data_IF_990332956757
#
_entry.id   IF_990332956757
#
_cell.length_a   1.000
_cell.length_b   1.000
_cell.length_c   1.000
_cell.angle_alpha   90.00
_cell.angle_beta   90.00
_cell.angle_gamma   90.00
#
_symmetry.space_group_name_H-M   'P 1'
#
loop_
_entity.id
_entity.type
_entity.pdbx_description
1 polymer ?
#
# COMPACT_ATOMS: atom_id res chain seq x y z
N UNK A 1 12.98 24.71 26.31
CA UNK A 1 11.81 25.12 25.03
C UNK A 1 12.59 24.47 24.20
N UNK A 2 11.91 23.21 23.58
CA UNK A 2 12.16 22.78 22.04
C UNK A 2 11.60 23.37 21.07
N UNK A 3 12.48 23.54 20.06
CA UNK A 3 12.48 24.26 18.69
C UNK A 3 10.39 23.67 18.19
N UNK A 4 9.84 24.23 17.98
CA UNK A 4 9.03 23.75 17.07
C UNK A 4 9.29 23.06 16.02
N UNK A 5 8.76 21.10 16.10
CA UNK A 5 8.78 20.16 15.17
C UNK A 5 7.91 21.20 13.82
N UNK A 6 8.91 21.29 13.02
CA UNK A 6 8.49 22.21 11.79
C UNK A 6 8.56 20.73 10.76
N UNK A 7 7.06 20.17 10.81
CA UNK A 7 6.73 18.98 9.90
C UNK A 7 6.73 19.08 8.91
N UNK A 8 7.99 19.27 7.74
CA UNK A 8 7.46 19.48 6.30
C UNK A 8 6.21 18.84 6.04
N UNK A 9 5.48 18.20 6.54
CA UNK A 9 4.27 17.13 6.26
C UNK A 9 2.99 17.45 5.99
N UNK A 10 2.45 17.15 4.71
CA UNK A 10 1.01 18.04 4.00
C UNK A 10 -0.08 17.54 5.50
N UNK A 11 -1.04 18.40 5.66
CA UNK A 11 -2.25 17.86 6.52
C UNK A 11 -2.18 16.09 5.99
N UNK A 12 -2.83 16.34 4.44
CA UNK A 12 -3.44 14.81 4.28
C UNK A 12 -2.96 14.15 2.91
N UNK A 13 -2.88 13.02 2.97
CA UNK A 13 -2.82 12.13 1.95
C UNK A 13 -3.72 11.85 0.81
N UNK A 14 -3.94 12.26 -0.63
CA UNK A 14 -5.09 12.01 -1.31
C UNK A 14 -4.57 10.67 -1.81
N UNK A 15 -5.32 9.11 -1.31
CA UNK A 15 -4.96 8.17 -2.31
C UNK A 15 -5.99 7.63 -2.70
N UNK A 16 -5.66 7.28 -3.81
CA UNK A 16 -6.71 6.47 -4.97
C UNK A 16 -6.33 5.12 -4.30
N UNK A 17 -7.66 4.22 -4.29
CA UNK A 17 -7.87 2.53 -4.01
C UNK A 17 -8.59 2.23 -5.53
N UNK A 18 -8.08 1.38 -5.98
CA UNK A 18 -8.81 0.40 -6.99
C UNK A 18 -8.72 -0.76 -6.77
N UNK A 19 -10.66 -1.49 -6.81
CA UNK A 19 -10.72 -2.53 -6.67
C UNK A 19 -10.98 -2.98 -7.90
N UNK A 20 -10.45 -4.13 -8.41
CA UNK A 20 -10.16 -5.24 -9.82
C UNK A 20 -10.95 -6.10 -9.53
N UNK A 21 -12.17 -6.43 -9.80
CA UNK A 21 -12.78 -7.82 -10.42
C UNK A 21 -12.59 -9.10 -10.42
N UNK A 22 -11.65 -9.12 -10.86
CA UNK A 22 -11.18 -10.18 -11.68
C UNK A 22 -11.25 -11.68 -10.89
N UNK A 23 -11.46 -12.81 -11.70
CA UNK A 23 -12.31 -13.94 -10.82
C UNK A 23 -10.67 -14.67 -10.38
N UNK A 24 -10.42 -15.34 -9.90
CA UNK A 24 -9.49 -15.90 -9.19
C UNK A 24 -9.54 -17.42 -9.73
N UNK A 25 -10.16 -17.96 -9.72
CA UNK A 25 -10.73 -19.30 -10.23
C UNK A 25 -10.07 -19.57 -11.91
N UNK A 26 -10.73 -18.72 -12.95
CA UNK A 26 -10.34 -17.97 -13.85
C UNK A 26 -9.54 -17.74 -14.34
N UNK A 27 -8.84 -16.66 -13.40
CA UNK A 27 -7.50 -16.12 -14.06
C UNK A 27 -5.99 -17.50 -13.89
N UNK A 28 -6.40 -18.11 -12.97
CA UNK A 28 -5.17 -19.45 -12.61
C UNK A 28 -5.17 -20.69 -13.05
N UNK A 29 -6.18 -20.87 -13.93
CA UNK A 29 -7.26 -22.59 -13.98
C UNK A 29 -5.33 -23.26 -14.61
N UNK A 30 -4.64 -22.70 -15.23
CA UNK A 30 -3.78 -23.48 -16.77
C UNK A 30 -2.80 -23.37 -15.92
N UNK A 31 -2.13 -22.17 -14.61
CA UNK A 31 -0.59 -22.46 -14.13
C UNK A 31 -0.92 -20.90 -13.60
N UNK A 32 0.88 -20.25 -13.14
CA UNK A 32 0.88 -18.96 -12.95
C UNK A 32 0.83 -17.52 -13.47
N UNK A 33 0.23 -17.92 -14.73
CA UNK A 33 -0.29 -16.80 -15.48
C UNK A 33 -1.72 -17.06 -15.64
N UNK A 34 -2.36 -15.26 -15.72
CA UNK A 34 -2.94 -14.92 -15.81
C UNK A 34 -3.97 -14.96 -17.12
N UNK A 35 -4.89 -15.66 -16.97
CA UNK A 35 -5.70 -15.88 -18.37
C UNK A 35 -6.15 -14.73 -19.42
N UNK A 36 -6.19 -14.83 -20.46
CA UNK A 36 -6.66 -13.80 -20.93
C UNK A 36 -7.64 -13.14 -21.00
N UNK A 37 -8.73 -13.78 -20.51
CA UNK A 37 -10.14 -13.03 -20.33
C UNK A 37 -10.09 -12.19 -19.42
N UNK A 38 -9.46 -12.85 -17.93
CA UNK A 38 -8.64 -11.80 -16.72
C UNK A 38 -7.96 -10.76 -17.07
N UNK A 39 -6.95 -11.12 -17.96
CA UNK A 39 -6.10 -9.70 -18.29
C UNK A 39 -6.82 -8.62 -18.63
N UNK A 40 -7.95 -8.87 -19.84
CA UNK A 40 -8.59 -7.74 -20.59
C UNK A 40 -9.76 -7.28 -19.43
N UNK A 41 -10.20 -7.80 -18.49
CA UNK A 41 -10.72 -7.57 -17.62
C UNK A 41 -10.39 -6.54 -16.78
N UNK A 42 -9.49 -6.94 -15.94
CA UNK A 42 -8.62 -6.38 -15.35
C UNK A 42 -7.80 -4.92 -15.71
N UNK A 43 -7.18 -5.15 -17.15
CA UNK A 43 -6.99 -4.07 -17.79
C UNK A 43 -8.37 -3.01 -18.12
N UNK A 44 -9.24 -3.21 -18.46
CA UNK A 44 -10.27 -2.25 -18.96
C UNK A 44 -11.06 -1.63 -17.68
N UNK A 45 -10.76 -2.38 -16.26
CA UNK A 45 -11.29 -1.86 -14.98
C UNK A 45 -9.93 -0.56 -14.41
N UNK A 46 -8.90 -0.74 -14.90
CA UNK A 46 -8.11 -0.44 -14.44
C UNK A 46 -7.57 0.94 -15.08
N UNK A 47 -7.60 1.06 -16.56
CA UNK A 47 -7.72 2.14 -17.51
C UNK A 47 -9.26 2.95 -16.93
N UNK A 48 -10.00 2.39 -17.14
CA UNK A 48 -11.41 3.10 -16.77
C UNK A 48 -11.20 3.97 -15.23
N UNK A 49 -10.89 3.69 -14.24
CA UNK A 49 -10.24 4.09 -13.15
C UNK A 49 -9.35 5.15 -13.00
N UNK A 50 -8.35 4.69 -13.79
CA UNK A 50 -7.20 5.40 -14.07
C UNK A 50 -7.27 7.25 -14.76
N UNK A 51 -8.78 7.25 -15.83
CA UNK A 51 -8.97 7.92 -16.27
C UNK A 51 -9.77 8.70 -15.12
N UNK A 52 -11.08 8.24 -14.74
CA UNK A 52 -11.80 8.77 -13.73
C UNK A 52 -10.89 9.37 -12.29
N UNK A 53 -9.75 8.76 -12.00
CA UNK A 53 -8.99 9.82 -10.87
C UNK A 53 -7.59 10.82 -12.28
N UNK A 54 -8.10 10.94 -13.18
CA UNK A 54 -7.61 11.71 -13.73
C UNK A 54 -8.29 12.96 -14.09
N UNK A 55 -9.70 13.11 -13.79
CA UNK A 55 -10.39 14.40 -13.70
C UNK A 55 -10.11 14.79 -12.50
N UNK A 56 -9.86 14.49 -11.57
CA UNK A 56 -9.20 14.62 -10.24
C UNK A 56 -8.34 15.96 -10.15
N UNK A 57 -8.68 17.24 -9.61
CA UNK A 57 -8.01 18.32 -9.37
C UNK A 57 -7.37 18.37 -7.85
N UNK A 58 -6.24 18.17 -7.19
CA UNK A 58 -5.33 18.02 -7.48
C UNK A 58 -5.22 15.54 -8.36
N UNK A 59 -4.89 15.07 -9.04
CA UNK A 59 -5.05 13.89 -8.99
C UNK A 59 -4.53 12.95 -7.69
N UNK A 60 -5.08 11.81 -7.67
CA UNK A 60 -4.61 11.35 -5.93
C UNK A 60 -2.86 11.26 -6.26
N UNK A 61 -2.02 11.11 -5.22
CA UNK A 61 -0.91 11.18 -4.69
C UNK A 61 -0.09 9.81 -4.91
N UNK A 62 -0.94 8.99 -4.16
CA UNK A 62 -0.54 7.55 -4.46
C UNK A 62 -1.95 7.03 -5.12
N UNK A 63 -1.47 5.45 -6.08
CA UNK A 63 -2.99 5.08 -6.22
C UNK A 63 -2.59 3.73 -6.02
N UNK A 64 -3.46 2.56 -5.12
CA UNK A 64 -3.46 1.54 -4.81
C UNK A 64 -3.99 0.40 -5.18
N UNK A 65 -3.34 -0.88 -6.22
CA UNK A 65 -4.60 -1.73 -6.67
C UNK A 65 -4.05 -3.19 -6.27
N UNK A 66 -4.87 -4.12 -6.37
CA UNK A 66 -4.91 -5.58 -5.00
C UNK A 66 -3.84 -6.08 -5.62
N UNK A 67 -3.15 -7.13 -4.84
CA UNK A 67 -2.11 -8.42 -5.11
C UNK A 67 -2.63 -9.25 -6.52
N UNK A 68 -2.16 -9.47 -7.23
CA UNK A 68 -2.16 -10.32 -8.41
C UNK A 68 -3.05 -9.58 -9.81
N UNK A 69 -3.28 -7.92 -9.35
CA UNK A 69 -4.29 -7.46 -10.11
C UNK A 69 -4.04 -7.31 -11.38
N UNK A 70 -2.58 -6.82 -11.72
CA UNK A 70 -1.97 -6.08 -12.86
C UNK A 70 -1.43 -7.18 -13.53
N UNK A 71 -1.63 -7.40 -15.11
CA UNK A 71 -1.21 -8.24 -15.68
C UNK A 71 0.38 -8.06 -16.04
N UNK A 72 1.04 -8.87 -16.38
CA UNK A 72 2.99 -8.67 -16.25
C UNK A 72 3.31 -8.28 -17.78
N UNK A 73 2.22 -8.17 -18.89
CA UNK A 73 2.49 -7.65 -20.20
C UNK A 73 2.05 -6.33 -19.87
N UNK A 74 1.20 -5.74 -19.02
CA UNK A 74 0.41 -4.38 -18.83
C UNK A 74 1.67 -3.45 -18.58
N UNK A 75 2.51 -3.55 -17.64
CA UNK A 75 3.29 -2.67 -16.54
C UNK A 75 3.85 -1.74 -17.04
N UNK A 76 4.50 -2.06 -18.58
CA UNK A 76 4.64 -0.83 -19.08
C UNK A 76 3.78 0.20 -19.59
N UNK A 77 2.20 -0.03 -19.98
CA UNK A 77 1.04 0.99 -19.56
C UNK A 77 0.93 1.57 -18.36
N UNK A 78 0.90 0.77 -17.52
CA UNK A 78 1.12 1.37 -16.56
C UNK A 78 1.98 2.30 -15.73
N UNK A 79 3.07 1.86 -16.55
CA UNK A 79 4.25 2.96 -15.99
C UNK A 79 3.92 4.72 -16.98
N UNK A 80 3.73 4.26 -17.86
CA UNK A 80 3.09 5.05 -18.58
C UNK A 80 2.18 6.08 -18.10
N UNK A 81 0.50 5.70 -17.77
CA UNK A 81 -0.58 6.20 -16.95
C UNK A 81 0.19 6.99 -15.90
N UNK A 82 1.17 6.03 -14.79
CA UNK A 82 1.60 6.98 -13.58
C UNK A 82 2.10 7.81 -14.20
N UNK A 83 2.77 8.21 -15.09
CA UNK A 83 3.93 8.71 -15.39
C UNK A 83 3.14 10.62 -16.03
N UNK A 84 1.94 10.15 -17.04
CA UNK A 84 1.14 11.19 -17.15
C UNK A 84 0.57 11.57 -16.09
N UNK A 85 -0.36 11.22 -15.04
CA UNK A 85 -0.80 11.40 -13.65
C UNK A 85 -0.34 12.09 -12.76
N UNK A 86 1.17 11.93 -12.68
CA UNK A 86 2.25 12.25 -11.87
C UNK A 86 1.93 12.12 -10.45
N UNK A 87 1.28 10.93 -10.38
CA UNK A 87 0.75 9.98 -9.32
C UNK A 87 1.76 8.58 -9.25
N UNK A 88 2.19 8.24 -7.62
CA UNK A 88 2.82 7.16 -7.01
C UNK A 88 1.84 5.81 -7.30
N UNK A 89 2.17 4.64 -7.96
CA UNK A 89 1.19 3.64 -8.12
C UNK A 89 1.66 2.55 -6.93
N UNK A 90 1.22 1.90 -6.52
CA UNK A 90 1.49 0.63 -5.70
C UNK A 90 0.87 -0.57 -6.32
N UNK A 91 1.11 -1.63 -7.45
CA UNK A 91 0.16 -2.69 -7.63
C UNK A 91 0.30 -3.99 -7.68
N UNK A 92 -0.10 -4.93 -6.92
CA UNK A 92 0.23 -6.73 -7.45
C UNK A 92 0.05 -6.43 -8.77
N UNK A 93 1.58 -6.87 -8.98
CA UNK A 93 1.38 -7.75 -10.28
C UNK A 93 1.05 -9.53 -10.27
N UNK A 94 0.80 -9.96 -11.69
CA UNK A 94 0.41 -11.20 -11.78
C UNK A 94 2.23 -11.90 -11.86
N UNK A 95 1.59 -13.24 -11.27
CA UNK A 95 2.95 -14.23 -11.28
C UNK A 95 4.23 -14.02 -12.27
N UNK A 96 5.28 -13.68 -11.88
CA UNK A 96 6.52 -13.72 -12.35
C UNK A 96 7.30 -15.02 -12.45
N UNK A 97 7.95 -15.22 -13.63
CA UNK A 97 8.93 -16.70 -13.85
C UNK A 97 10.42 -16.20 -12.58
N UNK A 98 10.88 -16.97 -12.13
CA UNK A 98 11.70 -16.82 -11.49
C UNK A 98 13.11 -17.60 -12.61
N UNK A 99 14.63 -17.35 -11.87
CA UNK A 99 15.36 -18.21 -12.74
C UNK A 99 15.68 -18.91 -12.78
N UNK A 100 15.23 -19.97 -12.25
CA UNK A 100 14.55 -21.76 -12.25
C UNK A 100 13.70 -22.43 -12.75
N UNK A 101 13.29 -23.19 -13.67
CA UNK A 101 12.22 -23.64 -14.39
C UNK A 101 11.24 -23.66 -13.04
N UNK A 102 9.66 -23.43 -13.29
CA UNK A 102 9.27 -23.43 -11.98
C UNK A 102 9.13 -22.67 -10.74
N UNK A 103 10.24 -22.01 -11.20
CA UNK A 103 10.16 -20.51 -9.86
C UNK A 103 9.32 -19.69 -9.86
N UNK A 104 8.35 -19.15 -9.25
CA UNK A 104 7.48 -18.12 -9.51
C UNK A 104 7.06 -17.22 -8.33
N UNK A 105 7.24 -15.89 -8.58
CA UNK A 105 7.05 -15.12 -7.65
C UNK A 105 5.91 -13.99 -7.74
N UNK A 106 5.82 -13.37 -6.50
CA UNK A 106 4.18 -12.51 -6.23
C UNK A 106 5.26 -11.42 -5.78
N UNK A 107 4.77 -10.24 -6.85
CA UNK A 107 5.30 -9.13 -6.70
C UNK A 107 4.54 -7.81 -6.48
N UNK A 108 4.59 -6.87 -5.54
CA UNK A 108 4.23 -5.75 -5.98
C UNK A 108 5.14 -4.85 -6.81
N UNK A 109 4.15 -3.88 -7.42
CA UNK A 109 5.15 -3.09 -8.26
C UNK A 109 5.02 -1.64 -7.77
N UNK A 110 5.59 -1.06 -7.44
CA UNK A 110 6.29 0.82 -6.77
C UNK A 110 6.23 1.50 -7.84
N UNK A 111 5.75 2.10 -8.50
CA UNK A 111 5.89 3.12 -10.03
C UNK A 111 6.26 4.41 -9.21
N UNK A 112 7.54 4.59 -9.23
CA UNK A 112 7.19 7.04 -9.00
C UNK A 112 7.59 7.47 -10.37
N UNK A 113 6.93 8.22 -10.61
CA UNK A 113 6.74 9.18 -11.68
C UNK A 113 7.94 10.53 -12.05
N UNK A 114 7.89 10.37 -13.00
CA UNK A 114 9.54 11.66 -13.22
C UNK A 114 9.08 12.93 -12.33
N UNK A 115 7.91 13.26 -12.44
CA UNK A 115 7.56 14.33 -11.45
C UNK A 115 5.73 13.89 -10.46
N UNK A 116 6.65 14.60 -9.40
CA UNK A 116 5.29 14.32 -8.55
C UNK A 116 5.06 15.14 -7.31
N UNK A 117 3.90 15.76 -7.13
CA UNK A 117 3.84 16.72 -6.17
C UNK A 117 4.24 18.22 -6.45
N UNK A 118 4.33 18.55 -7.84
CA UNK A 118 5.46 19.78 -8.08
C UNK A 118 6.55 19.53 -8.25
N UNK A 119 7.22 18.35 -7.56
CA UNK A 119 8.85 18.42 -7.92
C UNK A 119 9.22 16.76 -8.67
N UNK A 120 10.47 17.38 -9.05
CA UNK A 120 11.29 16.44 -9.88
C UNK A 120 11.87 15.54 -8.91
N UNK A 121 11.68 13.62 -9.32
CA UNK A 121 11.68 12.55 -8.57
C UNK A 121 12.72 11.90 -9.40
N UNK A 122 13.35 12.00 -10.62
CA UNK A 122 14.17 11.61 -11.44
C UNK A 122 14.20 12.37 -13.02
N UNK A 123 15.21 11.89 -13.97
CA UNK A 123 14.74 11.82 -15.22
C UNK A 123 14.31 11.00 -15.95
N UNK A 124 13.99 9.78 -15.20
CA UNK A 124 12.96 8.71 -16.04
C UNK A 124 12.37 7.99 -14.57
N UNK A 125 10.56 7.59 -15.24
CA UNK A 125 9.87 6.60 -14.58
C UNK A 125 10.44 5.47 -13.17
N UNK A 126 10.83 5.66 -12.02
CA UNK A 126 11.29 4.47 -11.64
C UNK A 126 10.23 3.31 -11.18
N UNK A 127 11.09 1.89 -10.85
CA UNK A 127 10.13 1.01 -10.69
C UNK A 127 11.29 0.39 -9.40
N UNK A 128 9.97 -0.11 -8.38
CA UNK A 128 10.78 -1.06 -7.32
C UNK A 128 9.93 -2.20 -7.44
N UNK A 129 10.61 -3.40 -7.52
CA UNK A 129 9.51 -4.68 -7.06
C UNK A 129 9.51 -5.03 -5.04
N UNK A 130 8.76 -5.38 -5.25
CA UNK A 130 8.89 -5.71 -3.43
C UNK A 130 8.06 -7.02 -3.68
N UNK A 131 8.80 -8.40 -3.30
CA UNK A 131 8.14 -9.73 -3.23
C UNK A 131 7.52 -10.33 -2.21
N UNK A 132 6.85 -10.84 -2.08
CA UNK A 132 6.12 -11.20 -1.11
C UNK A 132 6.61 -12.50 -0.32
N UNK A 133 6.68 -12.45 0.91
CA UNK A 133 7.65 -13.20 1.81
C UNK A 133 7.07 -15.00 1.89
N UNK A 134 5.70 -14.76 2.42
CA UNK A 134 4.78 -15.44 2.47
C UNK A 134 3.83 -16.04 1.51
N UNK A 135 3.80 -17.80 0.86
CA UNK A 135 2.92 -17.45 -0.10
C UNK A 135 1.72 -17.73 0.70
N UNK A 136 0.62 -17.58 0.86
CA UNK A 136 -1.30 -18.12 1.51
C UNK A 136 -0.80 -19.56 1.09
N UNK A 137 -1.69 -20.08 2.32
CA UNK A 137 -1.76 -21.69 2.29
C UNK A 137 -2.37 -22.07 1.41
N UNK A 138 -3.49 -21.57 1.06
CA UNK A 138 -3.93 -21.79 -0.55
C UNK A 138 -3.33 -21.61 -1.70
N UNK A 139 -2.32 -20.58 -1.70
CA UNK A 139 -1.63 -20.21 -2.98
C UNK A 139 -0.36 -21.15 -3.15
N UNK A 140 0.45 -21.50 -1.88
CA UNK A 140 1.10 -22.28 -1.76
C UNK A 140 0.83 -23.95 -2.29
N UNK A 141 -0.39 -24.55 -2.01
CA UNK A 141 -0.95 -25.99 -2.86
C UNK A 141 -1.12 -25.83 -3.91
N UNK A 142 -1.95 -24.65 -4.60
CA UNK A 142 -2.35 -24.52 -5.72
C UNK A 142 -0.74 -24.19 -6.85
N UNK A 143 0.06 -23.67 -6.15
CA UNK A 143 1.45 -23.36 -7.03
C UNK A 143 2.28 -24.95 -6.87
N UNK A 144 2.61 -25.87 -6.05
CA UNK A 144 2.34 -27.37 -5.56
C UNK A 144 1.91 -28.45 -6.91
N UNK A 145 0.55 -28.41 -6.53
CA UNK A 145 -0.10 -29.02 -7.26
C UNK A 145 0.29 -28.83 -8.72
N UNK A 146 0.67 -27.53 -9.67
CA UNK A 146 0.98 -27.05 -10.99
C UNK A 146 2.41 -27.23 -10.97
N UNK A 147 3.03 -27.91 -9.96
CA UNK A 147 4.45 -28.42 -10.73
C UNK A 147 5.51 -26.60 -10.53
N UNK A 148 5.00 -26.26 -9.34
CA UNK A 148 5.81 -24.66 -9.68
C UNK A 148 6.41 -24.45 -7.76
N UNK A 149 7.14 -23.77 -7.79
CA UNK A 149 7.78 -23.50 -6.97
C UNK A 149 7.88 -22.01 -6.28
N UNK A 150 7.19 -21.58 -5.14
CA UNK A 150 7.06 -20.18 -4.43
C UNK A 150 8.21 -20.14 -3.95
N UNK A 151 8.81 -18.41 -4.34
CA UNK A 151 9.99 -18.00 -4.56
C UNK A 151 9.87 -16.99 -3.29
N UNK A 152 10.04 -17.00 -1.93
CA UNK A 152 10.42 -16.01 -1.30
C UNK A 152 10.98 -14.99 -1.27
N UNK A 153 10.66 -13.84 -1.26
CA UNK A 153 11.64 -12.55 -0.57
C UNK A 153 11.11 -12.12 0.42
N UNK A 154 12.10 -12.17 1.71
CA UNK A 154 12.21 -11.76 2.98
C UNK A 154 12.51 -10.13 3.27
N UNK A 155 12.89 -9.32 2.03
CA UNK A 155 12.96 -8.04 1.94
C UNK A 155 11.85 -6.59 2.53
N UNK A 156 12.10 -6.46 3.93
CA UNK A 156 11.14 -5.27 4.60
C UNK A 156 11.79 -3.93 3.95
N UNK A 157 10.98 -3.05 3.10
CA UNK A 157 11.05 -1.67 2.37
C UNK A 157 10.61 -0.68 3.23
N UNK A 158 10.81 0.41 3.91
CA UNK A 158 10.90 1.18 4.27
C UNK A 158 11.09 2.49 3.29
N UNK A 159 9.93 2.83 2.93
CA UNK A 159 9.77 4.18 1.32
C UNK A 159 9.92 5.61 1.99
N UNK A 160 10.56 6.34 1.71
CA UNK A 160 9.99 7.85 2.25
C UNK A 160 9.62 8.21 1.05
N UNK A 161 8.58 8.79 1.47
CA UNK A 161 7.26 9.70 0.46
C UNK A 161 7.34 11.20 1.08
N UNK A 162 8.76 11.54 1.97
CA UNK A 162 8.55 13.14 1.77
C UNK A 162 7.76 13.58 2.49
N UNK A 163 6.56 14.82 1.87
CA UNK A 163 6.03 15.05 2.42
C UNK A 163 4.05 14.36 3.09
N UNK A 164 4.46 13.47 2.48
CA UNK A 164 2.99 12.41 3.01
C UNK A 164 3.35 11.31 3.34
N UNK A 165 4.48 11.61 4.82
CA UNK A 165 5.46 10.61 5.20
C UNK A 165 5.90 9.51 4.63
N UNK A 166 6.90 8.81 5.74
CA UNK A 166 7.48 7.29 5.65
C UNK A 166 5.99 6.03 5.33
N UNK A 167 6.45 5.03 4.17
CA UNK A 167 5.52 4.25 4.37
C UNK A 167 5.54 3.00 3.89
N UNK A 168 4.92 1.35 4.40
CA UNK A 168 5.87 0.27 4.00
C UNK A 168 4.64 -0.29 3.28
N UNK A 169 5.03 -1.35 2.54
CA UNK A 169 3.59 -2.51 1.76
C UNK A 169 4.06 -3.37 1.84
N UNK A 170 3.11 -4.07 1.96
CA UNK A 170 3.12 -5.85 2.52
C UNK A 170 2.09 -6.38 1.47
N UNK A 171 2.07 -7.96 1.11
CA UNK A 171 1.61 -8.52 0.43
C UNK A 171 0.79 -9.41 0.91
N UNK A 172 -0.29 -9.35 0.92
CA UNK A 172 -1.23 -10.12 1.42
C UNK A 172 -1.19 -11.06 2.94
N UNK A 173 -0.43 -12.34 2.44
CA UNK A 173 -0.70 -13.60 3.62
C UNK A 173 0.85 -12.39 4.55
N UNK A 174 1.48 -11.64 4.25
CA UNK A 174 2.73 -11.10 5.07
C UNK A 174 2.58 -10.04 5.76
N UNK A 175 0.91 -9.63 5.59
CA UNK A 175 0.28 -8.78 6.90
C UNK A 175 -0.47 -9.48 7.94
N UNK A 176 -0.16 -10.87 8.04
CA UNK A 176 -0.07 -11.57 9.56
C UNK A 176 1.28 -12.18 9.88
N UNK A 177 2.40 -11.13 9.26
CA UNK A 177 3.63 -11.67 10.24
C UNK A 177 3.69 -10.51 11.54
N UNK A 178 3.89 -10.60 12.35
CA UNK A 178 4.09 -10.28 13.59
C UNK A 178 5.62 -9.56 13.47
N UNK A 179 6.92 -9.88 13.77
CA UNK A 179 7.92 -9.65 13.34
C UNK A 179 7.73 -8.54 12.44
N UNK A 180 7.52 -8.50 10.86
CA UNK A 180 7.91 -8.10 9.82
C UNK A 180 6.69 -6.36 10.59
N UNK A 181 5.12 -6.86 10.55
CA UNK A 181 4.70 -5.61 11.58
C UNK A 181 5.67 -4.60 12.60
N UNK A 182 5.99 -5.43 13.48
CA UNK A 182 7.18 -4.78 14.20
C UNK A 182 8.02 -3.90 14.24
N UNK A 183 8.99 -4.46 12.88
CA UNK A 183 9.92 -3.72 11.69
C UNK A 183 9.34 -1.68 11.67
N UNK A 184 8.08 -1.99 11.43
CA UNK A 184 7.24 -0.71 11.01
C UNK A 184 6.89 -0.05 12.00
N UNK A 185 6.97 0.08 13.19
CA UNK A 185 6.66 0.28 14.99
C UNK A 185 7.21 1.74 14.85
N UNK A 186 6.30 2.85 14.57
CA UNK A 186 6.82 4.41 14.80
C UNK A 186 7.76 4.67 13.83
N UNK A 187 7.75 3.78 12.79
CA UNK A 187 8.62 4.47 11.80
C UNK A 187 7.73 4.94 9.98
N UNK A 188 6.48 4.39 10.22
CA UNK A 188 6.11 4.75 9.16
C UNK A 188 4.60 5.73 9.59
N UNK A 189 3.94 6.51 8.54
CA UNK A 189 2.68 7.13 8.53
C UNK A 189 1.87 6.19 8.20
N UNK A 190 1.93 5.47 6.79
CA UNK A 190 1.32 4.58 6.13
C UNK A 190 1.54 3.20 5.67
N UNK A 191 0.55 2.09 6.26
CA UNK A 191 1.01 0.96 5.17
C UNK A 191 -0.21 0.49 4.55
N UNK A 192 0.53 0.33 2.96
CA UNK A 192 0.02 -0.02 2.31
C UNK A 192 -0.42 -1.76 1.89
N UNK A 193 -1.67 -2.66 2.41
CA UNK A 193 -1.58 -3.88 1.98
C UNK A 193 -2.43 -4.32 0.84
N UNK A 194 -1.65 -5.27 -0.03
CA UNK A 194 -2.61 -5.39 -1.49
C UNK A 194 -2.93 -6.60 -1.22
N UNK A 195 -4.25 -7.27 -1.80
CA UNK A 195 -4.81 -8.29 -1.00
C UNK A 195 -5.76 -9.16 -1.84
N UNK A 196 -5.22 -10.65 -2.22
CA UNK A 196 -6.11 -11.50 -2.59
C UNK A 196 -6.56 -12.37 -1.54
N UNK A 197 -7.88 -11.65 -0.79
CA UNK A 197 -7.80 -12.65 0.55
C UNK A 197 -9.32 -12.90 0.88
N UNK A 198 -9.68 -13.99 0.71
CA UNK A 198 -11.38 -14.21 1.07
C UNK A 198 -11.46 -14.23 2.24
N UNK A 199 -10.42 -14.10 3.68
CA UNK A 199 -11.05 -13.86 5.19
C UNK A 199 -11.01 -12.14 4.92
N UNK A 200 -11.57 -11.59 4.41
CA UNK A 200 -11.92 -10.27 4.83
C UNK A 200 -11.80 -9.65 6.46
N UNK A 201 -12.76 -10.28 6.60
CA UNK A 201 -13.13 -9.77 8.51
C UNK A 201 -11.82 -9.98 9.16
N UNK A 202 -11.00 -11.14 9.29
CA UNK A 202 -9.79 -11.23 10.03
C UNK A 202 -9.32 -10.04 9.53
N UNK A 203 -8.80 -9.85 7.85
CA UNK A 203 -8.14 -8.80 8.05
C UNK A 203 -8.21 -7.57 8.20
N UNK A 204 -9.78 -7.27 8.57
CA UNK A 204 -10.11 -5.92 9.02
C UNK A 204 -10.21 -5.92 10.24
N UNK A 205 -10.34 -6.72 11.46
CA UNK A 205 -9.69 -6.96 12.54
C UNK A 205 -8.32 -6.72 12.90
N UNK A 206 -7.40 -7.63 12.41
CA UNK A 206 -5.97 -7.21 12.34
C UNK A 206 -5.49 -5.74 11.78
N UNK A 207 -6.07 -5.21 10.72
CA UNK A 207 -5.69 -3.76 10.55
C UNK A 207 -6.18 -3.03 11.59
N UNK A 208 -7.03 -3.05 12.18
CA UNK A 208 -7.55 -2.03 13.34
C UNK A 208 -6.94 -2.10 14.47
N UNK A 209 -6.46 -3.29 14.90
CA UNK A 209 -4.79 -3.75 15.85
C UNK A 209 -3.94 -3.02 15.38
N UNK A 210 -3.45 -3.58 14.39
CA UNK A 210 -2.18 -2.83 13.34
C UNK A 210 -1.96 -1.26 13.97
N UNK A 211 -3.42 -0.52 13.20
CA UNK A 211 -3.18 0.45 13.51
C UNK A 211 -3.18 1.63 14.49
N UNK A 212 -3.62 0.28 15.87
CA UNK A 212 -3.04 1.00 16.94
C UNK A 212 -1.86 0.85 17.65
N UNK A 213 -1.33 -0.44 17.21
CA UNK A 213 -0.20 -0.72 17.86
C UNK A 213 1.09 -0.46 17.25
N UNK A 214 1.35 -0.18 15.48
CA UNK A 214 2.19 0.27 14.82
C UNK A 214 1.89 2.06 14.74
N UNK A 215 0.61 1.97 15.43
CA UNK A 215 0.58 3.53 15.36
C UNK A 215 0.85 4.62 13.97
N UNK A 216 -0.22 3.65 13.21
CA UNK A 216 0.07 4.61 11.73
C UNK A 216 -1.31 4.20 11.09
N UNK A 217 -1.81 5.18 9.89
CA UNK A 217 -2.99 4.48 8.51
C UNK A 217 -2.33 3.21 7.86
N UNK A 218 -3.49 2.26 8.14
CA UNK A 218 -3.42 0.81 7.63
C UNK A 218 -4.45 1.05 6.34
N UNK A 219 -4.00 0.48 5.49
CA UNK A 219 -4.94 0.36 3.82
C UNK A 219 -5.06 -0.62 3.35
N UNK A 220 -5.78 -1.43 3.46
CA UNK A 220 -6.50 -2.87 2.71
C UNK A 220 -7.02 -2.94 1.04
N UNK A 221 -6.15 -2.96 0.32
CA UNK A 221 -6.57 -2.82 -0.87
C UNK A 221 -6.90 -4.66 -1.48
N UNK A 222 -8.05 -5.02 -1.09
CA UNK A 222 -8.41 -6.36 -1.95
C UNK A 222 -8.94 -6.31 -2.85
N UNK A 223 -9.13 -7.16 -3.62
CA UNK A 223 -9.40 -7.71 -4.86
C UNK A 223 -11.17 -8.00 -4.74
N UNK A 224 -11.67 -7.13 -5.50
CA UNK A 224 -13.57 -6.84 -5.81
C UNK A 224 -13.77 -8.17 -5.79
N UNK A 225 -13.27 -9.38 -6.72
CA UNK A 225 -13.84 -10.50 -6.11
C UNK A 225 -14.38 -11.01 -4.62
N UNK A 226 -13.49 -11.01 -4.03
CA UNK A 226 -13.87 -11.35 -2.35
C UNK A 226 -14.30 -9.49 -1.82
N UNK A 227 -14.01 -8.24 -2.16
CA UNK A 227 -13.99 -7.10 -1.44
C UNK A 227 -13.61 -7.03 -0.50
N UNK A 228 -13.79 -6.22 0.66
CA UNK A 228 -13.32 -5.71 1.91
C UNK A 228 -11.88 -4.96 1.81
N UNK A 229 -12.33 -4.17 0.66
CA UNK A 229 -11.04 -2.63 1.24
C UNK A 229 -11.41 -2.23 2.20
N UNK A 230 -10.24 -1.69 2.62
CA UNK A 230 -10.27 -0.86 4.02
C UNK A 230 -9.63 0.25 4.36
N UNK A 231 -9.63 1.32 5.19
CA UNK A 231 -8.73 2.09 5.34
C UNK A 231 -8.96 2.92 6.73
N UNK A 232 -8.23 2.46 7.72
CA UNK A 232 -8.48 2.69 8.96
C UNK A 232 -7.10 3.83 9.72
N UNK A 233 -7.22 4.20 10.70
CA UNK A 233 -6.43 5.29 11.35
C UNK A 233 -6.46 5.46 12.93
N UNK A 234 -5.43 5.38 13.62
CA UNK A 234 -5.50 5.31 15.19
C UNK A 234 -6.30 6.41 15.98
N UNK A 235 -7.52 6.97 15.21
CA UNK A 235 -8.32 8.16 15.65
C UNK A 235 -8.77 7.96 17.18
N UNK A 236 -9.39 8.64 18.04
CA UNK A 236 -9.53 8.45 18.99
C UNK A 236 -11.15 8.01 19.14
N UNK A 237 -11.98 8.79 18.97
CA UNK A 237 -13.35 8.82 18.28
C UNK A 237 -13.42 7.42 17.32
N UNK A 238 -14.21 6.60 17.93
CA UNK A 238 -14.22 5.39 17.21
C UNK A 238 -15.02 4.81 15.78
N UNK A 239 -15.85 6.21 15.52
CA UNK A 239 -16.71 6.57 14.44
C UNK A 239 -15.22 7.29 13.13
N UNK A 240 -14.84 8.23 13.67
CA UNK A 240 -13.06 8.39 12.62
C UNK A 240 -12.50 7.28 12.44
N UNK A 241 -12.25 6.06 13.07
CA UNK A 241 -11.19 5.10 12.86
C UNK A 241 -11.41 4.97 11.33
N UNK A 242 -12.47 4.70 11.48
CA UNK A 242 -12.36 3.79 9.53
C UNK A 242 -12.93 5.42 8.51
N UNK A 243 -11.92 5.31 7.88
CA UNK A 243 -11.77 6.35 7.04
C UNK A 243 -12.50 5.85 5.70
N UNK A 244 -12.50 4.59 4.97
CA UNK A 244 -12.92 4.11 4.19
C UNK A 244 -12.90 2.58 4.07
N UNK A 245 -14.37 2.04 3.94
CA UNK A 245 -14.65 0.44 4.03
C UNK A 245 -15.73 0.30 2.81
N UNK A 246 -15.12 -0.49 1.72
CA UNK A 246 -15.99 -1.07 1.60
C UNK A 246 -16.41 -2.86 1.49
N UNK A 247 -17.57 -3.25 1.06
CA UNK A 247 -17.90 -4.86 1.72
C UNK A 247 -19.18 -4.92 0.06
N UNK A 248 -19.04 -6.12 0.30
CA UNK A 248 -19.71 -6.90 -0.92
C UNK A 248 -18.83 -7.60 -2.27
N UNK A 249 -18.97 -8.70 -2.26
CA UNK A 249 -17.99 -9.44 -3.33
C UNK A 249 -18.77 -8.97 -4.76
N UNK A 250 -17.93 -9.30 -5.61
CA UNK A 250 -17.85 -9.17 -7.14
C UNK A 250 -18.16 -7.99 -7.62
N UNK A 251 -17.15 -6.84 -7.00
CA UNK A 251 -17.95 -5.48 -7.07
C UNK A 251 -16.19 -4.70 -7.96
N UNK A 252 -16.35 -4.37 -9.21
CA UNK A 252 -15.23 -3.24 -9.36
C UNK A 252 -15.51 -1.85 -9.04
N UNK A 253 -14.39 -1.81 -8.19
CA UNK A 253 -13.93 -0.28 -7.62
C UNK A 253 -13.13 0.64 -7.46
N UNK A 254 -13.31 2.10 -7.68
CA UNK A 254 -12.60 2.94 -7.57
C UNK A 254 -12.73 3.81 -6.60
N UNK A 255 -12.19 4.53 -5.71
CA UNK A 255 -12.66 5.73 -4.70
C UNK A 255 -11.24 6.30 -4.25
N UNK A 256 -11.36 7.69 -3.88
CA UNK A 256 -10.60 8.47 -3.35
C UNK A 256 -11.09 8.76 -2.20
N UNK A 257 -9.94 8.99 -1.34
CA UNK A 257 -9.88 8.76 0.43
C UNK A 257 -8.62 10.39 0.79
N UNK A 258 -9.23 10.40 2.07
CA UNK A 258 -7.55 11.14 2.55
C UNK A 258 -7.60 10.42 3.86
N UNK A 259 -6.26 10.58 3.99
CA UNK A 259 -5.27 9.81 5.02
C UNK A 259 -4.76 10.73 5.88
N UNK A 260 -5.02 11.27 7.35
CA UNK A 260 -4.10 11.92 7.65
C UNK A 260 -2.79 11.73 8.10
N UNK A 261 -1.72 12.50 7.60
CA UNK A 261 -0.34 12.89 7.77
C UNK A 261 0.22 13.98 9.30
N UNK A 262 0.27 15.27 8.60
CA UNK A 262 1.10 15.98 10.03
C UNK A 262 0.54 15.90 11.19
N UNK A 263 -1.03 15.63 11.37
CA UNK A 263 -1.63 15.46 12.78
C UNK A 263 -1.03 14.37 13.13
N UNK A 264 -1.27 13.05 12.40
CA UNK A 264 -0.69 11.95 13.26
C UNK A 264 0.57 11.47 13.12
N UNK A 265 1.74 12.34 12.15
CA UNK A 265 3.02 12.26 12.40
C UNK A 265 3.30 13.34 14.40
N UNK A 266 2.65 14.78 14.42
CA UNK A 266 2.80 15.49 15.24
C UNK A 266 2.25 14.33 16.45
N UNK A 267 1.14 13.65 16.83
CA UNK A 267 1.22 12.70 17.37
C UNK A 267 2.11 11.31 17.72
N UNK A 268 2.73 11.12 16.82
CA UNK A 268 4.00 10.07 17.13
C UNK A 268 5.41 10.64 17.83
N UNK A 269 5.43 12.18 17.48
CA UNK A 269 6.43 12.86 18.03
C UNK A 269 5.96 13.43 19.26
N UNK A 270 4.96 12.45 20.44
CA UNK A 270 4.91 12.44 21.43
C UNK A 270 3.90 14.67 21.87
N UNK A 271 3.22 14.76 20.65
CA UNK A 271 2.59 16.18 20.97
C UNK A 271 1.10 15.58 20.89
N UNK A 272 0.48 15.74 21.56
CA UNK A 272 -1.28 15.50 21.35
C UNK A 272 -2.02 17.05 20.32
N UNK A 273 -1.94 16.70 18.98
CA UNK A 273 -2.55 17.09 18.62
C UNK A 273 -4.81 17.05 18.76
N UNK A 274 -5.07 18.62 18.79
CA UNK A 274 -6.68 18.62 19.34
C UNK A 274 -7.37 18.75 18.31
N UNK A 275 -8.76 17.84 18.04
CA UNK A 275 -10.03 18.16 17.48
C UNK A 275 -10.87 18.33 18.29
N UNK A 276 -11.65 19.29 17.89
CA UNK A 276 -13.08 19.49 18.49
C UNK A 276 -13.19 19.64 20.16
N UNK A 277 -11.88 19.57 20.63
CA UNK A 277 -11.59 20.01 22.28
C UNK A 277 -10.95 18.71 22.74
N UNK A 278 -10.99 17.68 22.14
CA UNK A 278 -10.30 16.58 22.56
C UNK A 278 -9.08 15.93 22.02
N UNK A 279 -8.23 14.96 22.17
CA UNK A 279 -6.82 14.34 21.58
C UNK A 279 -7.45 13.76 20.07
N UNK A 280 -6.85 14.55 19.28
CA UNK A 280 -7.33 13.64 17.84
C UNK A 280 -6.95 12.11 18.14
N UNK A 281 -6.34 11.81 17.85
CA UNK A 281 -5.81 10.55 18.45
C UNK A 281 -5.71 9.28 20.09
N UNK A 282 -5.42 8.29 19.42
CA UNK A 282 -5.94 7.55 20.96
C UNK A 282 -4.38 7.52 21.45
N UNK A 283 -4.27 7.17 22.54
CA UNK A 283 -2.61 6.88 23.44
C UNK A 283 -1.83 6.41 22.66
N UNK A 284 -0.83 6.45 22.48
CA UNK A 284 0.76 5.03 21.80
C UNK A 284 0.56 4.15 22.89
N UNK A 285 0.76 3.16 21.83
CA UNK A 285 0.79 1.87 22.72
C UNK A 285 1.94 1.50 23.34
N UNK A 286 2.10 1.03 24.59
CA UNK A 286 2.84 0.77 25.17
C UNK A 286 4.66 0.08 24.66
N UNK A 287 5.39 0.97 25.06
CA UNK A 287 6.91 0.74 24.53
C UNK A 287 7.18 1.11 23.12
N UNK A 288 5.95 2.46 22.82
CA UNK A 288 6.28 2.98 21.62
C UNK A 288 7.36 3.96 21.75
N UNK A 289 8.67 3.95 20.93
CA UNK A 289 9.66 4.35 20.87
C UNK A 289 9.99 5.44 19.70
N UNK A 290 10.36 6.60 19.32
CA UNK A 290 10.66 7.13 18.37
C UNK A 290 11.96 6.42 17.84
N UNK A 291 11.80 6.46 16.15
CA UNK A 291 12.65 5.95 15.46
C UNK A 291 13.77 7.31 16.19
N UNK A 292 15.25 6.39 17.01
CA UNK A 292 17.06 7.09 16.80
C UNK A 292 17.25 7.75 15.66
N UNK A 293 16.44 8.78 15.10
CA UNK A 293 17.03 8.96 13.37
C UNK A 293 18.74 9.17 13.68
N UNK A 294 19.56 8.31 12.83
CA UNK A 294 20.59 8.80 12.99
C UNK A 294 21.35 10.04 12.02
N UNK A 295 21.91 10.80 12.80
CA UNK A 295 22.47 12.29 12.90
C UNK A 295 23.07 12.10 11.56
N UNK A 296 22.87 11.95 10.01
CA UNK A 296 23.53 12.48 9.04
C UNK A 296 24.28 13.47 9.17
N UNK A 297 25.97 13.56 9.58
CA UNK A 297 26.71 14.19 9.43
C UNK A 297 26.26 16.17 8.73
N UNK A 298 27.17 16.83 9.88
CA UNK A 298 27.47 17.79 9.24
C UNK A 298 27.12 18.64 8.21
N UNK A 299 26.48 19.78 7.97
CA UNK A 299 26.63 21.20 7.31
C UNK A 299 28.26 20.85 7.01
N UNK A 300 28.72 21.18 5.99
CA UNK A 300 30.31 21.83 5.94
C UNK A 300 29.97 23.18 5.41
N UNK A 301 29.91 23.76 6.72
CA UNK A 301 30.39 25.36 6.63
C UNK A 301 32.09 25.75 6.72
N UNK A 302 31.88 26.29 5.42
CA UNK A 302 33.03 26.78 5.28
C UNK A 302 34.39 26.55 4.93
N UNK A 303 35.47 26.93 3.94
CA UNK A 303 36.76 26.76 3.36
C UNK A 303 36.74 27.09 2.24
#
# INVERSE_FOLDING_TARGET
MSEPHSSHLTETLKLGIIQTSLDPIAAWVNGPKMSPCEEERAITEIRGYFAAFHQESPPPDIIVLPELAVPTGFEGKLRAMATKMQSVVIAGLDYRAGDAPGEVHNDALLIVPQRWRGKAMGSKTMTRRIGKTYAAPDEDKKLIAAAYTFKRDPSVWLLDGGAIGTFGVMVCYDFLDLERIAMYRGRVQHLFILALNKDATSFRHVAEAVARMVFCNVVICNCGHFGGSLAVSPYRQPERRTIYQHAGAGLATGQIIELPVAPLDLHQSHSDPMSDGEKAFKSLPPGYRLPVVPISKAEKSDG
#
